data_IF_974373975728
#
_entry.id   IF_974373975728
#
_cell.length_a   1.000
_cell.length_b   1.000
_cell.length_c   1.000
_cell.angle_alpha   90.00
_cell.angle_beta   90.00
_cell.angle_gamma   90.00
#
_symmetry.space_group_name_H-M   'P 1'
#
loop_
_entity.id
_entity.type
_entity.pdbx_description
1 polymer ?
#
# COMPACT_ATOMS: atom_id res chain seq x y z
N UNK A 1 -18.82 18.62 -32.28
CA UNK A 1 -18.69 17.58 -31.77
C UNK A 1 -18.19 17.11 -30.69
N UNK A 2 -18.73 16.27 -29.85
CA UNK A 2 -18.05 15.80 -28.50
C UNK A 2 -16.73 15.32 -28.51
N UNK A 3 -15.67 15.03 -29.00
CA UNK A 3 -14.49 14.78 -29.34
C UNK A 3 -14.18 16.11 -29.86
N UNK A 4 -14.26 17.21 -30.55
CA UNK A 4 -13.48 18.13 -31.04
C UNK A 4 -12.34 18.85 -30.19
N UNK A 5 -12.23 18.83 -28.71
CA UNK A 5 -11.01 19.06 -28.05
C UNK A 5 -10.15 18.56 -26.96
N UNK A 6 -10.27 17.23 -27.84
CA UNK A 6 -9.14 16.28 -27.66
C UNK A 6 -7.65 16.80 -28.22
N UNK A 7 -6.77 17.15 -27.20
CA UNK A 7 -5.61 17.35 -27.68
C UNK A 7 -4.52 16.35 -26.99
N UNK A 8 -4.08 15.68 -27.88
CA UNK A 8 -3.14 14.27 -28.34
C UNK A 8 -1.73 14.74 -27.94
N UNK A 9 -1.23 14.44 -26.65
CA UNK A 9 0.41 14.24 -26.37
C UNK A 9 1.29 13.32 -26.92
N UNK A 10 2.59 13.53 -26.64
CA UNK A 10 3.64 12.46 -27.05
C UNK A 10 4.21 11.51 -26.07
N UNK A 11 3.80 12.09 -24.48
CA UNK A 11 4.03 11.83 -23.48
C UNK A 11 3.42 10.42 -22.71
N UNK A 12 2.41 10.11 -23.20
CA UNK A 12 1.59 8.78 -23.15
C UNK A 12 0.99 8.37 -23.66
N UNK A 13 0.87 6.95 -24.19
CA UNK A 13 -0.24 6.30 -24.79
C UNK A 13 -1.45 6.62 -25.16
N UNK A 14 -1.68 6.59 -26.20
CA UNK A 14 -2.64 7.16 -27.07
C UNK A 14 -4.21 6.72 -26.69
N UNK A 15 -4.08 5.22 -25.94
CA UNK A 15 -5.76 4.59 -25.32
C UNK A 15 -5.49 5.38 -23.98
N UNK A 16 -4.40 5.88 -23.25
CA UNK A 16 -4.88 6.45 -21.49
C UNK A 16 -5.12 7.72 -21.79
N UNK A 17 -4.89 8.22 -23.03
CA UNK A 17 -5.32 9.65 -23.23
C UNK A 17 -7.02 9.74 -23.71
N UNK A 18 -7.32 8.71 -24.26
CA UNK A 18 -8.78 8.20 -25.09
C UNK A 18 -9.18 8.58 -23.77
N UNK A 19 -8.77 7.26 -23.15
CA UNK A 19 -9.74 6.47 -22.01
C UNK A 19 -10.27 7.35 -20.90
N UNK A 20 -8.76 8.78 -20.36
CA UNK A 20 -9.16 9.80 -19.50
C UNK A 20 -10.55 10.37 -19.89
N UNK A 21 -10.20 10.68 -20.78
CA UNK A 21 -10.58 11.93 -21.82
C UNK A 21 -12.22 11.24 -21.87
N UNK A 22 -12.22 10.13 -22.33
CA UNK A 22 -14.06 9.72 -22.37
C UNK A 22 -14.76 9.85 -21.13
N UNK A 23 -14.00 8.89 -20.06
CA UNK A 23 -14.42 8.76 -18.75
C UNK A 23 -14.75 10.42 -17.64
N UNK A 24 -13.66 10.92 -18.23
CA UNK A 24 -14.05 12.74 -17.64
C UNK A 24 -15.17 12.66 -18.43
N UNK A 25 -15.44 12.81 -19.39
CA UNK A 25 -17.01 12.90 -20.28
C UNK A 25 -18.35 12.43 -19.92
N UNK A 26 -18.03 10.86 -19.47
CA UNK A 26 -19.13 10.37 -18.62
C UNK A 26 -19.19 10.51 -17.55
N UNK A 27 -18.38 11.23 -16.79
CA UNK A 27 -18.24 11.75 -15.19
C UNK A 27 -18.80 13.11 -15.04
N UNK A 28 -18.59 13.54 -15.90
CA UNK A 28 -19.21 15.23 -16.24
C UNK A 28 -20.45 15.41 -16.83
N UNK A 29 -21.12 14.15 -17.14
CA UNK A 29 -22.57 14.11 -17.59
C UNK A 29 -22.59 14.77 -19.16
N UNK A 30 -21.51 14.94 -19.56
CA UNK A 30 -21.59 15.31 -20.91
C UNK A 30 -21.73 14.24 -22.20
N UNK A 31 -21.50 12.80 -21.75
CA UNK A 31 -22.36 12.37 -22.44
C UNK A 31 -23.46 11.03 -21.52
N UNK A 32 -24.29 11.22 -21.51
CA UNK A 32 -25.74 10.48 -20.72
C UNK A 32 -25.95 9.28 -20.79
N UNK A 33 -26.56 8.73 -19.75
CA UNK A 33 -26.38 7.44 -19.77
C UNK A 33 -26.73 6.73 -20.69
N UNK A 34 -26.61 5.39 -21.31
CA UNK A 34 -27.09 5.25 -21.62
C UNK A 34 -27.11 5.68 -23.39
N UNK A 35 -26.03 6.40 -23.68
CA UNK A 35 -26.07 7.21 -24.76
C UNK A 35 -24.98 6.21 -25.96
N UNK A 36 -25.59 6.22 -27.32
CA UNK A 36 -24.46 4.80 -28.23
C UNK A 36 -23.52 5.93 -28.36
N UNK A 37 -22.01 5.35 -28.08
CA UNK A 37 -20.66 5.90 -28.38
C UNK A 37 -20.47 5.58 -29.93
N UNK A 38 -19.98 6.03 -30.75
CA UNK A 38 -19.56 6.18 -31.80
C UNK A 38 -19.04 4.59 -32.33
N UNK A 39 -18.75 3.89 -33.47
CA UNK A 39 -17.78 2.11 -33.47
C UNK A 39 -16.12 3.00 -33.08
N UNK A 40 -15.70 2.09 -33.34
CA UNK A 40 -14.53 1.68 -32.99
C UNK A 40 -13.49 2.32 -34.39
N UNK A 41 -14.60 1.65 -35.55
CA UNK A 41 -14.07 2.34 -37.12
C UNK A 41 -13.73 3.70 -37.09
N UNK A 42 -15.85 4.26 -36.45
CA UNK A 42 -15.89 5.72 -36.90
C UNK A 42 -14.52 6.79 -36.12
N UNK A 43 -14.63 6.20 -34.80
CA UNK A 43 -14.00 7.14 -33.74
C UNK A 43 -12.21 6.99 -34.40
N UNK A 44 -11.79 5.95 -34.44
CA UNK A 44 -10.89 5.93 -35.16
C UNK A 44 -10.19 6.86 -36.24
N UNK A 45 -11.15 7.13 -37.24
CA UNK A 45 -11.72 7.85 -38.32
C UNK A 45 -11.50 9.57 -37.75
N UNK A 46 -12.65 9.48 -36.59
CA UNK A 46 -12.41 11.17 -36.49
C UNK A 46 -11.46 11.71 -35.80
N UNK A 47 -10.72 10.72 -34.63
CA UNK A 47 -9.63 11.57 -34.31
C UNK A 47 -8.28 10.99 -34.67
N UNK A 48 -8.51 10.55 -36.26
CA UNK A 48 -6.72 9.93 -36.90
C UNK A 48 -6.05 8.92 -35.82
N UNK A 49 -6.63 8.24 -35.37
CA UNK A 49 -5.93 7.67 -34.21
C UNK A 49 -5.74 5.72 -35.11
N UNK A 50 -4.83 5.64 -34.43
CA UNK A 50 -4.85 3.71 -34.75
C UNK A 50 -5.81 2.86 -33.77
N UNK A 51 -6.92 2.06 -34.67
CA UNK A 51 -8.15 1.26 -34.37
C UNK A 51 -7.65 0.45 -33.26
N UNK A 52 -6.29 -0.11 -33.16
CA UNK A 52 -6.07 -0.76 -31.87
C UNK A 52 -6.35 -0.14 -30.40
N UNK A 53 -5.78 1.43 -30.53
CA UNK A 53 -5.37 2.28 -29.58
C UNK A 53 -7.15 1.97 -29.06
N UNK A 54 -8.18 2.52 -30.31
CA UNK A 54 -9.59 2.61 -29.77
C UNK A 54 -9.95 1.25 -29.22
N UNK A 55 -9.88 0.28 -29.76
CA UNK A 55 -10.20 -1.08 -29.00
C UNK A 55 -9.64 -1.63 -27.60
N UNK A 56 -8.48 -1.01 -27.55
CA UNK A 56 -7.46 -1.15 -26.23
C UNK A 56 -8.58 -0.12 -24.91
N UNK A 57 -8.99 1.20 -25.54
CA UNK A 57 -9.86 1.84 -25.11
C UNK A 57 -11.33 1.38 -24.47
N UNK A 58 -11.84 0.95 -25.20
CA UNK A 58 -13.30 0.35 -25.22
C UNK A 58 -12.84 -0.90 -24.41
N UNK A 59 -12.47 -1.77 -24.55
CA UNK A 59 -11.55 -2.85 -23.26
C UNK A 59 -11.46 -2.34 -21.85
N UNK A 60 -11.02 -1.51 -21.77
CA UNK A 60 -10.08 -0.61 -20.67
C UNK A 60 -11.76 0.00 -19.94
N UNK A 61 -12.76 0.61 -20.95
CA UNK A 61 -13.78 1.50 -20.19
C UNK A 61 -14.98 0.68 -19.90
N UNK A 62 -14.77 -0.72 -20.59
CA UNK A 62 -15.72 -2.25 -20.44
C UNK A 62 -14.99 -2.58 -19.03
N UNK A 63 -13.81 -3.16 -18.72
CA UNK A 63 -13.55 -3.46 -17.79
C UNK A 63 -13.42 -2.62 -16.20
N UNK A 64 -13.92 -1.57 -16.28
CA UNK A 64 -13.98 -0.35 -15.49
C UNK A 64 -15.49 0.06 -15.05
N UNK A 65 -16.36 -0.85 -16.12
CA UNK A 65 -17.82 -0.72 -15.87
C UNK A 65 -18.42 0.55 -16.44
N UNK A 66 -17.73 1.74 -16.86
CA UNK A 66 -18.07 2.75 -17.48
C UNK A 66 -18.57 2.78 -19.38
N UNK A 67 -18.80 1.50 -19.68
CA UNK A 67 -19.83 1.13 -20.73
C UNK A 67 -19.83 -0.32 -20.74
N UNK A 68 -20.82 -0.44 -21.85
CA UNK A 68 -21.28 -1.99 -22.07
C UNK A 68 -21.52 -2.03 -23.29
N UNK A 69 -21.90 -2.91 -23.75
CA UNK A 69 -21.61 -3.79 -25.77
C UNK A 69 -22.97 -4.44 -25.75
N UNK A 70 -23.32 -4.06 -26.66
CA UNK A 70 -25.16 -5.06 -26.71
C UNK A 70 -24.89 -5.43 -28.27
N UNK A 71 -24.48 -7.06 -28.37
CA UNK A 71 -24.12 -7.63 -29.92
C UNK A 71 -25.50 -6.90 -31.03
N UNK A 72 -25.06 -6.51 -31.89
CA UNK A 72 -25.60 -5.84 -33.39
C UNK A 72 -25.97 -4.29 -32.76
N UNK A 73 -26.33 -4.27 -32.14
CA UNK A 73 -26.71 -2.66 -31.29
C UNK A 73 -25.70 -1.69 -31.56
N UNK A 74 -24.33 -1.91 -30.67
CA UNK A 74 -23.36 -1.39 -30.34
C UNK A 74 -23.15 -0.97 -28.89
N UNK A 75 -22.02 -0.05 -28.80
CA UNK A 75 -21.78 0.08 -27.71
C UNK A 75 -22.13 1.59 -27.03
N UNK A 76 -22.47 1.57 -25.07
CA UNK A 76 -23.45 2.48 -24.81
C UNK A 76 -22.94 2.55 -23.49
N UNK A 77 -22.95 4.12 -23.07
CA UNK A 77 -22.24 4.54 -21.55
C UNK A 77 -22.98 3.98 -20.91
N UNK A 78 -22.36 3.68 -19.44
CA UNK A 78 -23.01 3.24 -18.07
C UNK A 78 -22.70 4.19 -17.33
N UNK A 79 -23.45 5.31 -16.93
CA UNK A 79 -22.98 6.16 -16.59
C UNK A 79 -22.91 5.88 -14.84
N UNK A 80 -22.24 5.30 -13.99
CA UNK A 80 -22.84 5.27 -12.45
C UNK A 80 -23.39 6.64 -12.10
N UNK A 81 -24.87 6.13 -12.18
CA UNK A 81 -25.77 6.97 -11.78
C UNK A 81 -24.79 7.87 -10.35
N UNK A 82 -24.32 9.53 -10.28
CA UNK A 82 -23.54 10.10 -9.15
C UNK A 82 -22.97 9.00 -8.02
N UNK A 83 -22.01 8.38 -8.34
CA UNK A 83 -21.50 8.23 -6.79
C UNK A 83 -21.56 9.16 -5.91
N UNK A 84 -22.55 9.35 -5.35
CA UNK A 84 -22.50 10.22 -4.36
C UNK A 84 -21.30 10.65 -3.56
N UNK A 85 -20.76 11.74 -4.11
CA UNK A 85 -19.29 12.31 -3.73
C UNK A 85 -19.88 12.86 -2.34
N UNK A 86 -20.26 11.35 -1.72
CA UNK A 86 -19.61 10.98 -0.25
C UNK A 86 -18.00 11.30 -0.18
N UNK A 87 -17.48 12.47 -0.58
CA UNK A 87 -16.00 12.41 -0.14
C UNK A 87 -16.24 11.99 1.23
N UNK A 88 -15.77 10.84 1.94
CA UNK A 88 -16.25 10.89 2.97
C UNK A 88 -15.05 11.27 4.19
N UNK A 89 -15.58 12.57 4.39
CA UNK A 89 -15.11 13.70 5.10
C UNK A 89 -15.12 12.98 6.42
N UNK A 90 -14.36 12.51 7.11
CA UNK A 90 -14.18 11.76 8.26
C UNK A 90 -13.06 12.79 8.70
N UNK A 91 -13.97 13.89 9.93
CA UNK A 91 -13.45 14.61 10.39
C UNK A 91 -12.58 13.80 11.90
N UNK A 92 -11.44 13.11 12.12
CA UNK A 92 -10.77 12.93 13.09
C UNK A 92 -10.64 13.58 14.19
N UNK A 93 -10.77 14.76 14.17
CA UNK A 93 -11.17 15.41 15.68
C UNK A 93 -12.09 15.10 16.41
N UNK A 94 -13.35 15.24 15.81
CA UNK A 94 -14.66 14.29 16.46
C UNK A 94 -14.84 13.24 16.88
N UNK A 95 -13.93 11.74 16.55
CA UNK A 95 -13.69 10.96 16.91
C UNK A 95 -12.57 10.55 17.39
N UNK A 96 -11.98 11.84 17.69
CA UNK A 96 -10.49 11.31 19.35
C UNK A 96 -11.05 12.08 20.69
N UNK A 97 -11.22 10.99 21.60
CA UNK A 97 -11.30 11.29 22.45
C UNK A 97 -10.41 12.22 23.20
N UNK A 98 -10.37 12.87 24.35
CA UNK A 98 -9.53 13.29 25.59
C UNK A 98 -8.29 12.32 25.87
N UNK A 99 -8.30 11.28 26.08
CA UNK A 99 -7.35 10.19 26.33
C UNK A 99 -6.07 10.31 25.03
N UNK A 100 -6.65 10.14 23.94
CA UNK A 100 -6.15 9.68 22.77
C UNK A 100 -5.43 10.95 22.52
N UNK A 101 -6.41 12.28 22.45
CA UNK A 101 -5.49 13.59 22.04
C UNK A 101 -3.93 13.90 23.17
N UNK A 102 -4.23 13.27 24.74
CA UNK A 102 -3.31 13.75 25.80
C UNK A 102 -1.86 12.50 25.70
N UNK A 103 -3.00 11.34 25.43
CA UNK A 103 -1.77 10.16 24.77
C UNK A 103 -0.78 11.15 23.87
N UNK A 104 -1.32 11.29 22.42
CA UNK A 104 -0.41 12.18 21.35
C UNK A 104 0.12 12.98 21.87
N UNK A 105 -0.37 14.11 22.67
CA UNK A 105 0.68 15.47 23.25
C UNK A 105 1.48 14.90 24.24
N UNK A 106 1.69 13.52 25.17
CA UNK A 106 2.64 13.16 25.74
C UNK A 106 3.71 12.18 25.17
N UNK A 107 2.94 12.28 24.00
CA UNK A 107 3.90 11.09 23.04
C UNK A 107 5.71 11.64 22.77
N UNK A 108 6.60 11.42 24.16
CA UNK A 108 7.47 11.72 24.16
C UNK A 108 8.57 11.37 22.53
N UNK A 109 8.81 10.24 21.73
CA UNK A 109 8.80 10.10 20.96
C UNK A 109 8.00 10.91 19.46
N UNK A 110 7.11 11.38 19.11
CA UNK A 110 6.73 12.34 18.29
C UNK A 110 7.18 13.95 18.88
N UNK A 111 7.17 14.39 19.68
CA UNK A 111 7.44 15.89 20.75
C UNK A 111 9.02 15.94 20.82
N UNK A 112 9.64 15.04 21.05
CA UNK A 112 11.21 15.46 21.70
C UNK A 112 11.95 16.09 20.18
N UNK A 113 12.92 16.81 21.05
CA UNK A 113 13.83 17.85 20.92
C UNK A 113 15.03 16.74 19.67
N UNK A 114 14.88 16.72 18.75
CA UNK A 114 16.05 16.27 17.95
C UNK A 114 17.46 15.87 18.90
N UNK A 115 17.99 14.94 19.21
CA UNK A 115 18.74 14.97 19.86
C UNK A 115 20.11 15.54 19.18
N UNK A 116 20.77 16.14 20.17
CA UNK A 116 22.28 17.02 19.95
C UNK A 116 23.30 16.74 20.86
N UNK A 117 24.43 16.58 20.15
CA UNK A 117 26.06 16.75 21.39
C UNK A 117 26.03 17.10 22.40
N UNK A 118 25.25 18.38 22.53
CA UNK A 118 25.20 18.99 23.79
C UNK A 118 24.19 18.83 25.01
N UNK A 119 23.34 17.82 24.59
CA UNK A 119 22.27 17.58 25.60
C UNK A 119 22.69 15.84 26.39
N UNK A 120 22.51 16.47 27.83
CA UNK A 120 22.46 14.62 28.06
C UNK A 120 21.17 14.46 28.96
N UNK A 121 20.83 13.04 28.25
CA UNK A 121 19.08 12.39 28.15
C UNK A 121 19.65 11.82 29.47
N UNK A 122 18.43 11.94 30.40
CA UNK A 122 17.89 11.31 31.36
C UNK A 122 17.05 10.09 30.87
N UNK A 123 16.85 9.66 29.98
CA UNK A 123 15.82 8.86 29.67
C UNK A 123 16.30 7.23 30.47
N UNK A 124 15.45 6.92 31.15
CA UNK A 124 16.09 5.69 32.23
C UNK A 124 15.87 4.26 31.69
N UNK A 125 15.80 4.40 30.16
CA UNK A 125 15.36 2.60 29.35
C UNK A 125 16.42 2.14 28.71
N UNK A 126 16.74 3.26 27.88
CA UNK A 126 17.26 3.08 26.35
C UNK A 126 18.82 3.02 26.82
N UNK A 127 19.38 1.48 26.71
CA UNK A 127 21.14 1.66 27.04
C UNK A 127 21.83 2.83 26.10
N UNK A 128 22.82 3.18 26.45
CA UNK A 128 23.70 4.45 25.52
C UNK A 128 24.38 2.97 23.87
N UNK A 129 23.89 4.57 22.96
CA UNK A 129 23.61 4.36 21.73
C UNK A 129 25.47 3.75 21.34
N UNK A 130 26.26 4.26 21.96
CA UNK A 130 27.68 3.76 21.88
C UNK A 130 28.20 2.94 22.44
N UNK A 131 27.53 2.11 23.75
CA UNK A 131 27.92 1.09 24.14
C UNK A 131 27.26 0.00 23.00
N UNK A 132 26.59 0.16 22.15
CA UNK A 132 25.96 -1.38 21.02
C UNK A 132 26.88 -1.46 20.15
N UNK A 133 27.70 -2.47 19.88
CA UNK A 133 28.37 -2.42 18.62
C UNK A 133 28.01 -2.99 17.30
N UNK A 134 27.74 -2.07 16.83
CA UNK A 134 27.14 -1.68 15.40
C UNK A 134 28.30 -2.61 14.45
N UNK A 135 29.45 -2.81 14.60
CA UNK A 135 30.45 -3.46 13.45
C UNK A 135 29.90 -5.17 13.70
N UNK A 136 29.87 -5.24 14.88
CA UNK A 136 29.51 -7.09 15.13
C UNK A 136 28.31 -7.27 14.88
N UNK A 137 27.19 -6.42 14.77
CA UNK A 137 25.85 -6.46 14.40
C UNK A 137 25.47 -6.81 12.67
N UNK A 138 26.39 -5.51 12.45
CA UNK A 138 26.71 -5.80 10.54
C UNK A 138 27.31 -6.66 10.38
N UNK A 139 28.33 -7.23 10.68
CA UNK A 139 29.31 -8.27 10.32
C UNK A 139 28.33 -9.69 10.45
N UNK A 140 27.53 -9.50 11.38
CA UNK A 140 26.72 -11.28 12.33
C UNK A 140 25.90 -10.97 10.95
N UNK A 141 24.70 -9.64 10.73
CA UNK A 141 23.94 -9.76 9.56
C UNK A 141 24.12 -10.24 8.40
N UNK A 142 25.37 -9.41 7.44
CA UNK A 142 26.38 -10.15 6.07
C UNK A 142 26.41 -11.09 6.28
N UNK A 143 26.98 -11.78 7.56
CA UNK A 143 27.37 -13.42 7.69
C UNK A 143 25.77 -14.34 7.21
N UNK A 144 24.80 -13.98 8.17
CA UNK A 144 23.69 -14.39 7.98
C UNK A 144 23.08 -14.49 6.41
N UNK A 145 22.81 -13.18 5.92
CA UNK A 145 22.49 -12.93 4.41
C UNK A 145 23.29 -14.10 3.46
N UNK A 146 24.52 -14.32 3.99
CA UNK A 146 25.72 -14.56 3.08
C UNK A 146 25.14 -16.50 2.79
N UNK A 147 25.03 -16.89 4.32
CA UNK A 147 24.43 -18.54 4.46
C UNK A 147 23.54 -18.41 3.86
N UNK A 148 22.79 -18.05 4.21
CA UNK A 148 20.83 -18.30 4.11
C UNK A 148 20.50 -17.58 2.89
N UNK A 149 20.82 -16.56 2.32
CA UNK A 149 20.43 -15.94 1.07
C UNK A 149 18.96 -15.25 1.10
N UNK A 150 18.24 -15.89 0.11
CA UNK A 150 16.27 -15.60 -0.45
C UNK A 150 15.94 -16.22 0.91
N UNK A 151 16.48 -17.46 1.35
CA UNK A 151 15.68 -18.21 2.63
C UNK A 151 15.00 -17.17 3.27
N UNK A 152 15.89 -16.17 3.79
CA UNK A 152 15.43 -14.62 4.81
C UNK A 152 14.59 -14.10 4.36
N UNK A 153 14.69 -14.05 3.13
CA UNK A 153 13.14 -13.18 2.40
C UNK A 153 11.66 -13.73 2.51
N UNK A 154 12.16 -14.90 2.57
CA UNK A 154 10.87 -15.90 2.80
C UNK A 154 10.43 -16.02 4.39
N UNK A 155 9.19 -15.96 3.87
CA UNK A 155 7.72 -16.26 5.72
C UNK A 155 8.66 -17.04 6.20
N UNK A 156 9.16 -16.96 7.49
CA UNK A 156 9.82 -17.64 8.44
C UNK A 156 9.12 -18.73 8.79
N UNK A 157 9.60 -19.92 9.50
CA UNK A 157 8.85 -21.31 10.61
C UNK A 157 7.81 -19.69 11.48
N UNK A 158 6.60 -20.27 11.43
CA UNK A 158 5.54 -20.41 12.50
C UNK A 158 5.72 -19.76 13.95
N UNK A 159 6.73 -20.34 14.26
CA UNK A 159 7.20 -20.33 15.91
C UNK A 159 8.49 -19.68 16.25
N UNK A 160 9.10 -19.16 15.30
CA UNK A 160 9.94 -18.32 15.25
C UNK A 160 11.21 -19.15 14.49
N UNK A 161 12.45 -18.30 14.07
CA UNK A 161 13.94 -18.82 13.35
C UNK A 161 14.72 -19.61 14.83
N UNK A 162 14.19 -20.56 14.54
CA UNK A 162 14.86 -22.03 15.00
C UNK A 162 16.60 -21.93 15.60
N UNK A 163 17.66 -21.55 15.20
CA UNK A 163 18.33 -21.76 15.96
C UNK A 163 18.68 -20.22 16.50
N UNK A 164 18.02 -19.30 16.45
CA UNK A 164 17.99 -18.38 17.26
C UNK A 164 17.42 -18.97 18.60
N UNK A 165 16.23 -19.79 18.44
CA UNK A 165 15.71 -20.07 19.53
C UNK A 165 16.18 -21.33 20.64
N UNK A 166 16.86 -21.96 19.89
CA UNK A 166 17.95 -23.03 20.42
C UNK A 166 18.77 -22.03 21.53
N UNK A 167 19.61 -21.47 20.95
CA UNK A 167 20.59 -20.76 21.26
C UNK A 167 19.76 -19.57 22.63
N UNK A 168 18.93 -19.25 22.71
CA UNK A 168 18.28 -18.26 23.34
C UNK A 168 17.90 -19.02 24.79
N UNK A 169 17.50 -20.70 24.55
CA UNK A 169 17.12 -21.71 25.52
C UNK A 169 18.42 -21.86 26.08
N UNK A 170 19.45 -22.32 25.65
CA UNK A 170 20.92 -22.67 25.73
C UNK A 170 21.56 -21.46 26.75
N UNK A 171 21.36 -20.36 26.02
CA UNK A 171 22.14 -19.14 27.01
C UNK A 171 20.95 -18.98 28.27
N UNK A 172 19.57 -19.25 28.38
CA UNK A 172 18.89 -18.71 29.21
C UNK A 172 18.94 -19.59 30.33
N UNK A 173 19.44 -21.49 30.13
CA UNK A 173 19.42 -22.48 31.14
C UNK A 173 20.91 -22.42 32.16
N UNK A 174 21.57 -21.69 30.76
CA UNK A 174 23.52 -21.34 31.42
C UNK A 174 22.89 -20.23 32.38
N UNK A 175 22.05 -19.44 32.31
CA UNK A 175 21.93 -18.45 33.22
C UNK A 175 20.96 -18.69 34.45
N UNK A 176 20.39 -19.98 34.83
CA UNK A 176 19.68 -20.63 35.65
C UNK A 176 18.03 -20.42 35.31
N UNK A 177 18.01 -20.28 34.14
CA UNK A 177 16.53 -20.35 33.61
C UNK A 177 15.82 -21.89 34.34
N UNK A 178 14.44 -22.18 34.56
CA UNK A 178 13.68 -23.28 34.08
C UNK A 178 13.15 -22.94 33.21
N UNK A 179 13.10 -23.85 31.81
CA UNK A 179 12.35 -24.03 31.18
C UNK A 179 11.51 -25.39 30.73
N UNK A 180 11.64 -25.95 31.50
CA UNK A 180 10.93 -27.38 31.83
C UNK A 180 9.46 -27.40 31.10
N UNK A 181 8.43 -26.23 31.13
CA UNK A 181 7.21 -26.44 30.66
C UNK A 181 6.81 -24.95 30.00
N UNK A 182 7.98 -24.25 29.23
CA UNK A 182 7.91 -23.13 28.85
C UNK A 182 7.46 -23.07 27.03
N UNK A 183 6.87 -23.05 26.48
CA UNK A 183 7.01 -23.15 24.73
C UNK A 183 7.77 -21.89 24.57
N UNK A 184 9.30 -21.56 23.76
CA UNK A 184 9.50 -20.62 23.15
C UNK A 184 8.43 -19.94 21.43
N UNK A 185 8.17 -18.92 21.18
CA UNK A 185 7.80 -18.21 19.83
C UNK A 185 8.31 -16.83 20.07
N UNK A 186 8.74 -16.43 18.85
CA UNK A 186 9.65 -15.12 18.78
C UNK A 186 8.83 -14.14 19.31
N UNK A 187 7.44 -14.02 19.49
CA UNK A 187 6.78 -13.02 19.71
C UNK A 187 6.08 -13.16 21.32
N UNK A 188 5.89 -14.18 21.57
CA UNK A 188 5.36 -13.72 23.66
C UNK A 188 5.89 -15.44 24.30
N UNK A 189 6.26 -14.96 25.65
CA UNK A 189 6.21 -16.47 26.65
C UNK A 189 4.95 -17.06 26.57
N UNK A 190 4.52 -17.77 26.54
CA UNK A 190 2.95 -18.25 26.37
C UNK A 190 3.20 -19.52 27.77
N UNK A 191 2.84 -19.25 29.11
CA UNK A 191 2.36 -20.35 30.08
C UNK A 191 1.44 -21.27 29.62
N UNK A 192 1.89 -22.82 29.02
CA UNK A 192 1.16 -23.85 29.20
C UNK A 192 0.17 -23.70 30.23
N UNK A 193 -0.96 -23.39 30.25
CA UNK A 193 -2.25 -23.68 30.85
C UNK A 193 -2.72 -25.15 30.47
N UNK A 194 -2.53 -25.53 32.14
CA UNK A 194 -3.51 -26.98 31.80
C UNK A 194 -4.74 -27.18 31.71
#
# INVERSE_FOLDING_TARGET
MIFSNLKLNDNEPIYIQLKNYISDMISKGLIPDNSKLPSTRELSQLLQVSRNSVVLTYEELKSEGLIYSISGKGTFVKSKNKSSNTTWSLNWDCLENTYSKKANELDIIKSEIPWSSDLISFKSISPDGDLFDMEELKKSFLNRISLEGHKLLNYGYAQGYKPLIDYLLEYMTNKGADISNKRYTNNKWIHRRL
#
